data_IF_485900467051
#
_entry.id   IF_485900467051
#
_cell.length_a   1.000
_cell.length_b   1.000
_cell.length_c   1.000
_cell.angle_alpha   90.00
_cell.angle_beta   90.00
_cell.angle_gamma   90.00
#
_symmetry.space_group_name_H-M   'P 1'
#
loop_
_entity.id
_entity.type
_entity.pdbx_description
1 polymer ?
#
# COMPACT_ATOMS: atom_id res chain seq x y z
N UNK A 1 8.28 -12.76 -7.21
CA UNK A 1 6.84 -12.89 -6.83
C UNK A 1 6.10 -11.89 -7.09
N UNK A 2 4.52 -12.30 -7.54
CA UNK A 2 3.93 -11.09 -8.04
C UNK A 2 3.10 -10.65 -7.05
N UNK A 3 3.26 -9.34 -6.53
CA UNK A 3 2.50 -8.60 -5.66
C UNK A 3 1.45 -7.18 -6.15
N UNK A 4 0.68 -7.23 -4.85
CA UNK A 4 -0.15 -6.07 -5.13
C UNK A 4 0.27 -5.05 -4.13
N UNK A 5 0.12 -3.88 -4.68
CA UNK A 5 0.01 -2.29 -3.69
C UNK A 5 -1.04 -2.22 -3.69
N UNK A 6 -1.97 -2.10 -2.56
CA UNK A 6 -3.28 -1.36 -2.28
C UNK A 6 -3.07 0.04 -1.65
N UNK A 7 -3.76 0.95 -1.56
CA UNK A 7 -3.44 2.57 -1.55
C UNK A 7 -4.62 2.61 -0.53
N UNK A 8 -4.61 3.13 0.90
CA UNK A 8 -5.60 3.16 1.48
C UNK A 8 -5.87 4.86 1.88
N UNK A 9 -6.92 5.50 1.83
CA UNK A 9 -7.42 7.10 1.92
C UNK A 9 -8.46 7.08 3.45
N UNK A 10 -8.36 5.88 4.27
CA UNK A 10 -8.85 6.09 5.66
C UNK A 10 -8.09 4.84 6.32
N UNK A 11 -8.27 5.72 7.75
CA UNK A 11 -7.95 4.84 9.04
C UNK A 11 -8.72 3.28 9.02
N UNK A 12 -10.22 3.29 8.85
CA UNK A 12 -10.84 2.48 9.21
C UNK A 12 -10.92 1.71 8.29
N UNK A 13 -10.55 1.78 6.61
CA UNK A 13 -10.64 0.85 5.41
C UNK A 13 -8.92 0.34 5.26
N UNK A 14 -8.33 1.13 6.05
CA UNK A 14 -6.87 0.38 6.31
C UNK A 14 -6.91 -0.99 7.23
N UNK A 15 -7.74 -0.54 8.20
CA UNK A 15 -7.76 -1.39 9.28
C UNK A 15 -8.57 -2.74 8.82
N UNK A 16 -9.80 -2.54 8.25
CA UNK A 16 -10.78 -3.15 7.22
C UNK A 16 -10.26 -4.20 6.39
N UNK A 17 -9.21 -3.01 5.43
CA UNK A 17 -8.39 -4.27 3.97
C UNK A 17 -9.43 -3.92 3.19
N UNK A 18 -10.41 -2.88 3.32
CA UNK A 18 -10.99 -2.70 1.83
C UNK A 18 -10.39 -1.39 1.14
N UNK A 19 -10.03 -1.68 -0.11
CA UNK A 19 -9.05 -1.51 -1.17
C UNK A 19 -9.42 0.10 -1.79
N UNK A 20 -8.81 0.77 -1.78
CA UNK A 20 -9.41 2.34 -2.91
C UNK A 20 -8.65 2.23 -4.17
N UNK A 21 -7.54 1.27 -4.09
CA UNK A 21 -7.20 1.41 -5.64
C UNK A 21 -5.94 -0.15 -5.37
N UNK A 22 -5.49 -0.12 -6.96
CA UNK A 22 -4.61 -1.43 -6.66
C UNK A 22 -3.58 -1.45 -7.61
N UNK A 23 -2.25 -1.70 -7.37
CA UNK A 23 -1.20 -1.70 -8.36
C UNK A 23 -0.77 -2.69 -8.45
N UNK A 24 -0.65 -3.71 -9.60
CA UNK A 24 0.20 -4.76 -9.84
C UNK A 24 2.01 -4.39 -10.05
N UNK A 25 2.55 -5.45 -9.09
CA UNK A 25 4.29 -5.29 -9.29
C UNK A 25 4.83 -6.52 -9.47
N UNK A 26 6.00 -6.43 -10.01
CA UNK A 26 6.87 -7.83 -10.28
C UNK A 26 7.47 -8.15 -9.13
N UNK A 27 7.60 -7.62 -8.02
CA UNK A 27 8.54 -7.87 -6.95
C UNK A 27 8.03 -6.89 -5.64
N UNK A 28 7.99 -7.93 -4.42
CA UNK A 28 7.57 -6.55 -2.87
C UNK A 28 8.55 -5.89 -3.34
N UNK A 29 9.88 -5.92 -3.05
CA UNK A 29 10.71 -4.69 -3.30
C UNK A 29 10.59 -3.59 -4.37
N UNK A 30 9.88 -3.82 -5.32
CA UNK A 30 9.30 -2.70 -6.15
C UNK A 30 8.26 -1.85 -5.59
N UNK A 31 7.34 -2.54 -5.32
CA UNK A 31 5.90 -1.74 -4.57
C UNK A 31 6.25 -1.58 -3.93
N UNK A 32 7.76 -2.00 -2.42
CA UNK A 32 8.01 -1.08 -1.45
C UNK A 32 8.70 0.19 -1.80
N UNK A 33 9.70 0.12 -2.82
CA UNK A 33 10.38 1.18 -3.47
C UNK A 33 9.22 2.46 -3.84
N UNK A 34 8.14 1.98 -4.48
CA UNK A 34 7.01 2.96 -5.15
C UNK A 34 6.03 3.28 -3.86
N UNK A 35 6.05 2.53 -3.11
CA UNK A 35 4.79 3.26 -1.72
C UNK A 35 5.58 4.17 -0.86
N UNK A 36 7.01 3.95 -0.41
CA UNK A 36 7.86 4.93 0.15
C UNK A 36 8.02 6.16 -0.88
N UNK A 37 8.38 6.50 -1.93
CA UNK A 37 8.53 7.77 -3.00
C UNK A 37 6.95 8.04 -2.94
N UNK A 38 5.79 7.45 -3.56
CA UNK A 38 4.99 7.81 -3.13
C UNK A 38 4.23 8.31 -1.24
N UNK A 39 4.30 7.68 -0.16
CA UNK A 39 4.65 8.53 1.22
C UNK A 39 5.11 10.07 1.09
N UNK A 40 6.46 9.66 0.75
CA UNK A 40 7.57 11.00 0.53
C UNK A 40 7.27 12.06 0.29
N UNK A 41 6.05 11.87 -1.17
CA UNK A 41 6.12 13.19 -2.02
C UNK A 41 4.40 13.78 -1.30
N UNK A 42 3.86 12.92 -0.49
CA UNK A 42 2.25 13.70 0.17
C UNK A 42 2.87 13.86 1.62
N UNK A 43 3.86 13.59 2.57
CA UNK A 43 4.24 13.92 3.55
C UNK A 43 3.83 15.09 3.67
N UNK A 44 2.96 15.68 4.30
CA UNK A 44 2.49 17.24 4.56
C UNK A 44 1.87 17.81 4.13
N UNK A 45 1.11 17.02 3.17
CA UNK A 45 -0.66 17.09 2.47
C UNK A 45 -1.34 17.28 3.34
N UNK A 46 -1.32 16.11 4.48
CA UNK A 46 -2.19 15.44 4.90
C UNK A 46 -3.22 14.90 4.48
N UNK A 47 -3.42 14.17 3.33
CA UNK A 47 -4.43 13.58 2.62
C UNK A 47 -3.69 12.51 1.98
N UNK A 48 -2.51 11.39 3.14
CA UNK A 48 -2.46 9.99 2.58
C UNK A 48 -1.87 8.90 3.36
N UNK A 49 -2.52 7.91 3.42
CA UNK A 49 -3.33 7.32 4.33
C UNK A 49 -2.50 6.03 4.54
N UNK A 50 -1.48 5.44 4.20
CA UNK A 50 -0.85 3.63 3.91
C UNK A 50 -1.19 3.04 2.93
N UNK A 51 -0.34 2.34 2.91
CA UNK A 51 0.05 1.25 2.23
C UNK A 51 -0.49 0.02 2.36
N UNK A 52 -0.76 -0.88 1.88
CA UNK A 52 -0.72 -2.77 2.21
C UNK A 52 0.00 -3.26 0.93
N UNK A 53 1.19 -4.04 0.69
CA UNK A 53 1.27 -4.86 0.02
C UNK A 53 0.83 -6.41 -0.09
N UNK A 54 0.22 -7.13 -0.71
CA UNK A 54 -0.43 -7.91 -0.53
C UNK A 54 0.21 -8.93 -1.53
N UNK A 55 0.13 -10.77 -1.36
CA UNK A 55 0.68 -11.48 -2.35
C UNK A 55 -0.50 -11.74 -3.31
N UNK A 56 0.12 -11.49 -4.55
CA UNK A 56 -1.33 -11.53 -5.59
C UNK A 56 -2.38 -12.78 -5.57
N UNK A 57 -1.33 -14.31 -5.83
CA UNK A 57 -1.57 -15.45 -5.05
C UNK A 57 -2.79 -15.80 -4.18
N UNK A 58 -2.12 -15.86 -2.84
CA UNK A 58 -2.82 -16.05 -1.92
C UNK A 58 -4.04 -14.87 -1.17
N UNK A 59 -3.35 -13.65 -1.42
CA UNK A 59 -4.26 -12.15 -1.02
C UNK A 59 -3.89 -11.61 0.44
N UNK A 60 -2.89 -12.30 1.04
CA UNK A 60 -2.02 -12.62 2.32
C UNK A 60 -1.14 -11.04 2.13
N UNK A 61 -1.55 -10.24 3.44
CA UNK A 61 -0.50 -8.61 3.67
C UNK A 61 0.79 -9.31 4.28
N UNK A 62 1.87 -8.95 2.84
CA UNK A 62 3.30 -9.34 3.34
C UNK A 62 3.75 -7.93 4.05
N UNK A 63 3.33 -6.92 4.36
CA UNK A 63 3.95 -5.64 4.35
C UNK A 63 2.81 -4.59 4.31
N UNK A 64 2.67 -4.31 5.69
CA UNK A 64 1.78 -2.59 5.36
C UNK A 64 2.88 -1.94 6.00
N UNK A 65 2.32 -0.56 5.63
CA UNK A 65 3.35 0.56 6.07
C UNK A 65 2.26 1.77 6.41
N UNK A 66 2.59 2.63 7.34
CA UNK A 66 1.82 3.11 8.16
C UNK A 66 1.53 4.24 7.34
N UNK A 67 0.10 4.55 8.26
CA UNK A 67 -0.51 5.99 7.94
C UNK A 67 0.31 6.89 8.49
N UNK A 68 0.49 8.27 7.80
CA UNK A 68 1.05 9.60 8.38
C UNK A 68 0.06 10.66 8.80
#
# INVERSE_FOLDING_TARGET
MKVILERYTDRDKYDRGYPHSKENFKSTTEALKTAKERISAIRGTGKSLGFKIKNKLTGETVQGLPYF
#
